data_IF_615661273987
#
_entry.id   IF_615661273987
#
_cell.length_a   1.000
_cell.length_b   1.000
_cell.length_c   1.000
_cell.angle_alpha   90.00
_cell.angle_beta   90.00
_cell.angle_gamma   90.00
#
_symmetry.space_group_name_H-M   'P 1'
#
loop_
_entity.id
_entity.type
_entity.pdbx_description
1 polymer ?
#
# COMPACT_ATOMS: atom_id res chain seq x y z
N UNK A 1 22.78 -12.66 5.43
CA UNK A 1 21.63 -12.80 5.28
C UNK A 1 22.00 -14.53 4.26
N UNK A 2 21.54 -15.80 4.47
CA UNK A 2 21.76 -17.27 4.04
C UNK A 2 20.71 -17.48 3.08
N UNK A 3 19.62 -16.36 3.12
CA UNK A 3 18.46 -16.62 2.11
C UNK A 3 18.15 -15.40 1.57
N UNK A 4 17.66 -15.02 0.13
CA UNK A 4 16.69 -14.36 -0.76
C UNK A 4 15.88 -13.61 -0.36
N UNK A 5 15.18 -12.58 -0.01
CA UNK A 5 14.01 -12.51 0.38
C UNK A 5 12.84 -12.75 -0.96
N UNK A 6 11.72 -12.95 -1.05
CA UNK A 6 10.78 -12.77 -1.50
C UNK A 6 10.74 -11.22 -2.23
N UNK A 7 9.75 -10.98 -3.84
CA UNK A 7 9.64 -9.96 -3.94
C UNK A 7 8.36 -9.45 -3.03
N UNK A 8 7.97 -8.86 -2.45
CA UNK A 8 6.79 -8.47 -1.92
C UNK A 8 6.54 -7.06 -2.81
N UNK A 9 5.05 -6.97 -3.02
CA UNK A 9 4.20 -6.06 -3.87
C UNK A 9 3.69 -4.51 -3.22
N UNK A 10 3.12 -3.85 -3.42
CA UNK A 10 2.30 -3.01 -2.77
C UNK A 10 3.24 -2.14 -1.96
N UNK A 11 4.67 -1.92 -1.59
CA UNK A 11 5.47 -1.38 -1.46
C UNK A 11 5.61 -2.68 0.25
N UNK A 12 5.41 -3.72 0.17
CA UNK A 12 5.81 -4.47 1.47
C UNK A 12 7.05 -4.71 1.31
N UNK A 13 7.60 -4.70 2.61
CA UNK A 13 9.05 -5.42 3.40
C UNK A 13 9.24 -6.55 3.51
N UNK A 14 10.49 -7.48 3.15
CA UNK A 14 10.84 -8.37 3.71
C UNK A 14 11.32 -8.45 5.29
N UNK A 15 10.88 -9.17 6.48
CA UNK A 15 11.22 -9.38 6.94
C UNK A 15 12.85 -10.19 6.81
N UNK A 16 13.91 -9.70 7.45
CA UNK A 16 15.43 -10.57 7.01
C UNK A 16 15.37 -11.61 8.11
N UNK A 17 14.55 -11.77 9.07
CA UNK A 17 14.61 -12.57 10.42
C UNK A 17 13.85 -13.71 9.82
N UNK A 18 12.57 -13.76 9.54
CA UNK A 18 11.78 -14.75 8.79
C UNK A 18 11.31 -14.82 7.56
N UNK A 19 12.18 -14.01 6.37
CA UNK A 19 11.97 -14.22 5.08
C UNK A 19 10.55 -14.15 4.44
N UNK A 20 9.43 -13.72 5.61
CA UNK A 20 8.20 -12.79 5.13
C UNK A 20 7.86 -11.98 4.63
N UNK A 21 6.77 -11.30 4.11
CA UNK A 21 6.58 -9.91 3.80
C UNK A 21 5.72 -9.28 4.65
N UNK A 22 6.68 -8.40 5.14
CA UNK A 22 5.27 -7.31 5.89
C UNK A 22 4.71 -6.38 4.85
N UNK A 23 3.33 -6.67 4.84
CA UNK A 23 2.16 -6.04 4.35
C UNK A 23 2.05 -4.22 4.74
N UNK A 24 2.25 -3.41 4.00
CA UNK A 24 1.08 -1.98 4.25
C UNK A 24 -0.25 -2.09 4.61
N UNK A 25 -0.70 -1.11 4.90
CA UNK A 25 -2.17 -1.15 5.52
C UNK A 25 -2.90 -1.38 4.24
N UNK A 26 -3.74 -2.05 4.05
CA UNK A 26 -4.62 -1.91 3.21
C UNK A 26 -4.44 -3.27 2.23
N UNK A 27 -3.48 -3.91 2.67
CA UNK A 27 -3.04 -4.79 1.59
C UNK A 27 -2.68 -5.99 2.38
N UNK A 28 -2.90 -7.13 1.69
CA UNK A 28 -2.97 -8.55 2.30
C UNK A 28 -2.01 -9.81 1.31
N UNK A 29 -2.04 -11.04 1.63
CA UNK A 29 -1.70 -11.63 1.05
C UNK A 29 0.16 -12.11 1.54
N UNK A 30 0.65 -13.47 1.17
CA UNK A 30 2.24 -14.10 0.92
C UNK A 30 3.50 -12.77 0.58
N UNK A 31 2.99 -12.14 -0.38
CA UNK A 31 3.39 -11.07 -1.40
C UNK A 31 3.15 -10.07 -1.52
N UNK A 32 1.94 -9.65 -0.46
CA UNK A 32 0.71 -8.25 -0.68
C UNK A 32 0.32 -7.95 -1.61
N UNK A 33 -0.03 -8.87 -2.34
CA UNK A 33 -0.02 -8.71 -3.57
C UNK A 33 -2.01 -8.20 -3.91
N UNK A 34 -2.68 -8.31 -2.70
CA UNK A 34 -3.86 -8.59 -2.61
C UNK A 34 -4.69 -7.13 -1.89
N UNK A 35 -5.38 -5.98 -2.58
CA UNK A 35 -6.13 -5.23 -1.91
C UNK A 35 -7.24 -5.38 -1.15
N UNK A 36 -6.97 -5.12 0.43
CA UNK A 36 -8.20 -5.09 1.10
C UNK A 36 -9.16 -4.32 0.56
N UNK A 37 -10.41 -5.19 0.89
CA UNK A 37 -11.89 -4.68 0.34
C UNK A 37 -12.26 -3.44 1.54
N UNK A 38 -12.64 -2.65 0.58
CA UNK A 38 -13.36 -1.17 1.11
C UNK A 38 -12.09 -0.58 2.41
N UNK A 39 -12.25 0.04 3.31
CA UNK A 39 -11.64 0.56 4.42
C UNK A 39 -11.04 -0.42 5.13
N UNK A 40 -10.81 -1.23 4.53
CA UNK A 40 -10.17 -2.02 5.48
C UNK A 40 -8.65 -2.58 5.81
N UNK A 41 -8.04 -2.88 6.84
CA UNK A 41 -6.63 -2.43 7.03
C UNK A 41 -6.59 -3.85 7.98
N UNK A 42 -5.11 -4.36 8.05
CA UNK A 42 -4.17 -4.76 9.28
C UNK A 42 -4.25 -6.36 8.16
N UNK A 43 -3.43 -7.38 8.91
CA UNK A 43 -2.99 -8.51 8.07
C UNK A 43 -4.16 -8.94 7.35
N UNK A 44 -4.77 -9.55 8.18
CA UNK A 44 -5.99 -10.31 7.74
C UNK A 44 -7.10 -9.26 6.83
N UNK A 45 -7.22 -7.65 6.91
CA UNK A 45 -8.00 -7.17 6.32
C UNK A 45 -9.82 -7.04 7.06
N UNK A 46 -9.47 -7.35 8.32
CA UNK A 46 -10.52 -7.64 9.63
C UNK A 46 -10.84 -6.21 10.10
N UNK A 47 -9.84 -5.43 10.28
CA UNK A 47 -9.88 -4.13 10.97
C UNK A 47 -10.50 -2.94 10.16
N UNK A 48 -10.95 -2.17 10.62
CA UNK A 48 -11.68 -0.50 9.71
C UNK A 48 -10.94 0.46 10.08
N UNK A 49 -10.95 1.49 9.83
CA UNK A 49 -10.36 2.52 9.63
C UNK A 49 -11.33 3.69 10.76
N UNK A 50 -10.73 4.13 11.84
CA UNK A 50 -11.68 4.84 12.49
C UNK A 50 -13.15 5.81 11.48
N UNK A 51 -13.77 6.01 12.05
CA UNK A 51 -14.73 7.02 11.48
C UNK A 51 -15.17 6.12 9.65
N UNK A 52 -14.53 5.23 9.46
CA UNK A 52 -14.82 4.06 7.99
C UNK A 52 -14.16 5.09 6.84
N UNK A 53 -13.57 6.26 7.16
CA UNK A 53 -12.17 6.22 5.95
C UNK A 53 -10.89 6.88 7.03
N UNK A 54 -9.95 6.21 6.09
CA UNK A 54 -8.78 6.53 6.42
C UNK A 54 -7.66 7.70 6.52
N UNK A 55 -8.74 8.46 6.50
CA UNK A 55 -8.04 10.51 6.07
C UNK A 55 -7.58 10.38 7.53
N UNK A 56 -6.85 11.45 7.89
CA UNK A 56 -6.42 11.63 8.70
C UNK A 56 -5.18 10.95 9.89
N UNK A 57 -4.90 9.82 9.58
CA UNK A 57 -5.00 8.52 10.32
C UNK A 57 -3.49 7.82 9.80
N UNK A 58 -2.10 7.84 10.33
CA UNK A 58 -1.26 7.63 10.54
C UNK A 58 -1.48 6.21 11.04
N UNK A 59 -1.02 4.94 10.20
CA UNK A 59 -1.16 3.37 10.22
C UNK A 59 0.44 2.85 10.42
N UNK A 60 0.56 2.28 11.61
CA UNK A 60 1.45 1.54 12.11
C UNK A 60 1.36 0.23 11.46
N UNK A 61 2.31 -0.75 11.32
CA UNK A 61 2.36 -1.88 10.97
C UNK A 61 3.98 -2.47 11.88
N UNK A 62 3.76 -3.70 12.27
CA UNK A 62 5.13 -4.43 13.15
C UNK A 62 6.41 -3.86 12.13
N UNK A 63 7.29 -3.39 12.65
CA UNK A 63 8.65 -3.80 12.05
C UNK A 63 8.89 -4.93 10.96
N UNK A 64 9.21 -5.20 10.38
CA UNK A 64 10.71 -4.18 9.87
C UNK A 64 9.90 -2.83 8.85
N UNK A 65 8.66 -2.97 8.36
CA UNK A 65 7.96 -2.02 8.04
C UNK A 65 7.61 -0.40 8.74
N UNK A 66 7.25 -0.64 9.97
CA UNK A 66 7.08 0.99 10.49
C UNK A 66 5.66 1.49 10.20
N UNK A 67 5.65 2.75 9.80
CA UNK A 67 4.55 3.63 9.89
C UNK A 67 4.07 4.20 8.51
N UNK A 68 2.80 3.74 7.95
CA UNK A 68 2.35 4.79 6.88
C UNK A 68 1.03 5.58 7.12
N UNK A 69 0.67 6.24 5.91
CA UNK A 69 -0.80 6.67 5.21
C UNK A 69 -1.26 5.42 4.60
N UNK A 70 -2.42 5.19 4.80
CA UNK A 70 -3.65 4.33 4.29
C UNK A 70 -3.22 4.63 3.16
N UNK A 71 -3.75 3.41 1.87
CA UNK A 71 -2.95 3.46 0.37
C UNK A 71 -4.48 4.96 -0.34
N UNK A 72 -3.50 5.30 -1.24
CA UNK A 72 -4.28 6.48 -1.87
C UNK A 72 -4.25 7.89 -1.49
N UNK A 73 -3.62 8.03 -0.15
CA UNK A 73 -2.94 8.99 1.17
C UNK A 73 -1.08 9.17 1.16
N UNK A 74 -1.47 10.24 1.69
CA UNK A 74 0.17 11.15 1.83
C UNK A 74 0.32 12.00 2.90
N UNK A 75 1.40 12.75 2.97
CA UNK A 75 1.24 13.52 3.99
C UNK A 75 1.65 12.90 5.49
N UNK A 76 2.12 14.16 6.17
CA UNK A 76 2.50 13.65 7.47
C UNK A 76 1.26 13.85 8.71
N UNK A 77 -0.15 14.04 7.89
CA UNK A 77 -1.11 13.90 8.35
C UNK A 77 -2.48 13.03 7.83
N UNK A 78 -1.86 12.60 6.96
CA UNK A 78 -2.35 11.33 6.04
C UNK A 78 -3.51 12.22 5.37
N UNK A 79 -3.79 13.14 5.22
CA UNK A 79 -4.59 14.50 4.66
C UNK A 79 -4.82 14.39 3.06
N UNK A 80 -4.01 14.19 2.54
CA UNK A 80 -3.40 14.74 1.34
C UNK A 80 -3.77 13.50 0.21
N UNK A 81 -4.94 13.43 -0.60
CA UNK A 81 -5.05 12.42 -1.60
C UNK A 81 -3.65 12.20 -2.59
N UNK A 82 -3.23 11.07 -2.78
CA UNK A 82 -2.08 10.86 -4.10
C UNK A 82 -2.07 11.50 -5.47
N UNK A 83 -1.08 12.08 -5.42
CA UNK A 83 -1.08 12.73 -6.81
C UNK A 83 -1.30 11.71 -8.28
N UNK A 84 -1.62 12.37 -9.31
CA UNK A 84 -1.50 12.05 -10.95
C UNK A 84 -0.21 10.93 -10.71
N UNK A 85 -0.80 10.14 -11.34
CA UNK A 85 0.81 9.02 -11.15
C UNK A 85 2.07 8.40 -10.45
N UNK A 86 1.19 8.93 -8.65
CA UNK A 86 1.37 7.96 -7.69
C UNK A 86 0.54 6.91 -7.08
N UNK A 87 0.63 5.85 -6.67
CA UNK A 87 0.01 5.07 -5.75
C UNK A 87 0.68 4.39 -4.82
N UNK A 88 -0.22 3.63 -3.52
CA UNK A 88 -0.13 2.95 -2.46
C UNK A 88 0.08 3.61 -1.18
N UNK A 89 0.38 2.89 -0.61
CA UNK A 89 0.51 3.51 0.63
C UNK A 89 1.59 4.07 1.35
N UNK A 90 0.96 5.67 1.57
CA UNK A 90 2.11 6.90 1.51
C UNK A 90 2.10 7.28 0.09
N UNK A 91 1.85 7.17 -0.88
CA UNK A 91 1.57 7.77 -2.33
C UNK A 91 3.52 6.86 -2.70
N UNK A 92 3.74 5.94 -2.57
CA UNK A 92 5.25 6.10 -2.94
C UNK A 92 5.50 5.34 -3.93
N UNK A 93 5.31 4.88 -4.68
CA UNK A 93 4.70 3.65 -5.90
C UNK A 93 4.23 5.10 -6.67
N UNK A 94 5.42 4.39 -8.23
CA UNK A 94 4.73 5.05 -9.03
C UNK A 94 3.86 4.45 -10.37
N UNK A 95 3.12 5.01 -11.11
CA UNK A 95 2.17 4.53 -12.13
C UNK A 95 3.01 4.53 -13.33
N UNK A 96 2.63 3.15 -14.49
CA UNK A 96 3.27 3.52 -15.64
C UNK A 96 2.20 3.29 -16.80
N UNK A 97 1.04 3.85 -16.35
CA UNK A 97 -0.29 3.54 -16.84
C UNK A 97 0.02 4.17 -18.63
N UNK A 98 -0.09 3.50 -19.97
CA UNK A 98 -0.30 3.90 -21.09
C UNK A 98 -1.04 5.41 -21.17
N UNK A 99 -2.33 5.17 -20.37
CA UNK A 99 -3.52 6.58 -20.98
C UNK A 99 -3.41 7.44 -19.56
N UNK A 100 -1.79 7.79 -19.40
CA UNK A 100 -1.29 8.62 -18.69
C UNK A 100 -1.73 8.37 -16.92
N UNK A 101 -0.59 8.87 -16.38
CA UNK A 101 -1.03 9.35 -14.68
C UNK A 101 -2.08 9.20 -14.02
N UNK A 102 -2.74 9.97 -14.69
CA UNK A 102 -4.70 10.46 -14.24
C UNK A 102 -5.59 8.76 -14.45
N UNK A 103 -5.01 8.13 -15.15
CA UNK A 103 -5.37 6.60 -15.48
C UNK A 103 -5.31 5.11 -14.54
N UNK A 104 -4.23 6.08 -13.13
CA UNK A 104 -4.16 5.22 -12.12
C UNK A 104 -4.98 5.12 -11.12
N UNK A 105 -5.39 4.00 -10.65
CA UNK A 105 -6.05 4.03 -9.60
C UNK A 105 -4.99 4.14 -8.13
N UNK A 106 -5.17 5.29 -7.53
CA UNK A 106 -4.46 6.05 -6.04
C UNK A 106 -4.01 4.67 -5.00
N UNK A 107 -4.92 3.86 -5.24
CA UNK A 107 -4.67 2.81 -4.08
C UNK A 107 -3.56 1.43 -4.60
N UNK A 108 -4.17 1.15 -5.52
CA UNK A 108 -3.54 -0.17 -6.06
C UNK A 108 -2.82 -0.09 -7.39
N UNK A 109 -2.66 1.32 -7.81
CA UNK A 109 -1.96 1.01 -9.05
C UNK A 109 -2.43 0.73 -10.16
N UNK A 110 -4.14 0.20 -10.22
CA UNK A 110 -4.86 -0.31 -11.70
C UNK A 110 -4.76 0.67 -12.32
N UNK A 111 -3.98 0.45 -13.47
CA UNK A 111 -4.32 1.13 -14.60
C UNK A 111 -5.86 0.93 -15.51
N UNK A 112 -6.84 1.60 -16.06
CA UNK A 112 -7.76 1.47 -16.93
C UNK A 112 -7.76 1.48 -18.57
N UNK A 113 -6.55 1.33 -19.29
CA UNK A 113 -6.13 0.23 -20.25
C UNK A 113 -5.04 0.18 -20.39
N UNK A 114 -4.38 -0.37 -19.18
CA UNK A 114 -3.04 -1.52 -19.34
C UNK A 114 -1.66 -0.56 -18.76
N UNK A 115 -0.76 -1.04 -19.13
CA UNK A 115 0.51 -0.36 -18.47
C UNK A 115 0.98 -0.47 -20.06
N UNK A 116 2.42 0.76 -19.76
CA UNK A 116 3.07 1.19 -21.01
C UNK A 116 4.36 0.33 -20.50
#
# INVERSE_FOLDING_TARGET
>A
CTGDCPVCYNGGVCDDNTGECVCPPGFNGTKCESACANNKIGTSCTRECEGGDCTGQLLCVMDPYGCSCAPGLMGIECNTVCPDGMYGAGCTQTCHCANGPAACDKKTGACTGGCH
#
